data_IF_497897551344
#
_entry.id   IF_497897551344
#
_cell.length_a   1.000
_cell.length_b   1.000
_cell.length_c   1.000
_cell.angle_alpha   90.00
_cell.angle_beta   90.00
_cell.angle_gamma   90.00
#
_symmetry.space_group_name_H-M   'P 1'
#
loop_
_entity.id
_entity.type
_entity.pdbx_description
1 polymer ?
#
# COMPACT_ATOMS: atom_id res chain seq x y z
N UNK A 1 -16.82 -5.11 -5.61
CA UNK A 1 -17.66 -6.50 -5.33
C UNK A 1 -17.13 -7.81 -5.46
N UNK A 2 -16.00 -8.14 -7.29
CA UNK A 2 -15.17 -9.02 -7.29
C UNK A 2 -14.25 -9.54 -6.25
N UNK A 3 -13.96 -8.35 -5.67
CA UNK A 3 -12.27 -8.40 -4.81
C UNK A 3 -13.65 -9.12 -3.02
N UNK A 4 -14.37 -9.16 -2.63
CA UNK A 4 -14.83 -9.36 -1.61
C UNK A 4 -15.14 -11.29 -1.79
N UNK A 5 -15.24 -11.72 -3.24
CA UNK A 5 -15.51 -13.28 -3.26
C UNK A 5 -13.93 -13.40 -3.59
N UNK A 6 -12.87 -13.23 -3.54
CA UNK A 6 -11.49 -13.40 -3.37
C UNK A 6 -10.53 -13.48 -2.46
N UNK A 7 -11.38 -12.48 -1.17
CA UNK A 7 -10.30 -12.96 0.33
C UNK A 7 -11.23 -13.77 0.58
N UNK A 8 -10.20 -14.75 1.20
CA UNK A 8 -11.43 -16.28 2.42
C UNK A 8 -11.91 -15.64 3.57
N UNK A 9 -12.91 -16.47 3.90
CA UNK A 9 -13.71 -16.49 4.57
C UNK A 9 -14.75 -14.89 5.13
N UNK A 10 -15.08 -13.80 4.28
CA UNK A 10 -15.41 -12.97 4.16
C UNK A 10 -16.80 -13.25 3.97
N UNK A 11 -17.04 -14.19 3.04
CA UNK A 11 -18.35 -14.79 2.23
C UNK A 11 -18.80 -16.07 3.27
N UNK A 12 -19.26 -16.51 4.53
CA UNK A 12 -19.07 -18.00 4.91
C UNK A 12 -20.37 -18.82 4.44
N UNK A 13 -21.57 -17.65 3.50
CA UNK A 13 -23.07 -18.34 3.16
C UNK A 13 -22.54 -19.12 1.78
N UNK A 14 -21.05 -18.47 1.11
CA UNK A 14 -21.07 -19.03 -0.40
C UNK A 14 -19.86 -20.27 -0.24
N UNK A 15 -19.75 -20.72 0.99
CA UNK A 15 -19.22 -22.45 1.18
C UNK A 15 -20.11 -23.19 0.33
N UNK A 16 -19.23 -23.81 -0.06
CA UNK A 16 -19.54 -25.22 -0.93
C UNK A 16 -20.57 -24.75 -1.94
N UNK A 17 -21.00 -23.58 -2.14
CA UNK A 17 -21.74 -23.36 -3.47
C UNK A 17 -20.95 -23.54 -5.08
N UNK A 18 -21.56 -23.26 -6.07
CA UNK A 18 -20.85 -23.00 -7.40
C UNK A 18 -20.56 -21.55 -7.20
N UNK A 19 -19.95 -20.77 -7.11
CA UNK A 19 -20.22 -19.43 -7.59
C UNK A 19 -19.37 -18.91 -9.04
N UNK A 20 -19.57 -18.21 -9.60
CA UNK A 20 -19.15 -17.76 -10.77
C UNK A 20 -18.67 -16.22 -10.96
N UNK A 21 -17.66 -15.41 -11.02
CA UNK A 21 -17.68 -14.24 -11.14
C UNK A 21 -17.57 -14.16 -12.51
N UNK A 22 -18.34 -13.07 -13.19
CA UNK A 22 -18.86 -12.61 -14.33
C UNK A 22 -18.22 -11.49 -14.58
N UNK A 23 -16.93 -11.21 -15.25
CA UNK A 23 -16.04 -9.98 -15.37
C UNK A 23 -17.34 -9.08 -16.64
N UNK A 24 -17.87 -8.16 -16.48
CA UNK A 24 -17.49 -7.41 -17.58
C UNK A 24 -16.95 -6.68 -18.20
N UNK A 25 -15.90 -6.47 -18.78
CA UNK A 25 -15.03 -5.39 -19.33
C UNK A 25 -15.83 -4.45 -19.69
N UNK A 26 -15.52 -2.87 -19.33
CA UNK A 26 -16.38 -1.45 -20.47
C UNK A 26 -15.81 -0.50 -19.87
N UNK A 27 -15.53 0.11 -20.67
CA UNK A 27 -14.50 1.60 -20.23
C UNK A 27 -14.10 2.27 -19.11
N UNK A 28 -12.55 1.03 -19.22
CA UNK A 28 -11.97 0.98 -17.97
C UNK A 28 -11.32 2.18 -17.30
N UNK A 29 -11.26 3.14 -17.04
CA UNK A 29 -10.69 4.71 -16.68
C UNK A 29 -9.19 4.49 -16.29
N UNK A 30 -8.43 5.28 -16.24
CA UNK A 30 -6.61 5.00 -16.20
C UNK A 30 -6.51 5.58 -15.10
N UNK A 31 -7.54 6.31 -14.74
CA UNK A 31 -7.63 7.20 -12.96
C UNK A 31 -8.31 6.20 -12.26
N UNK A 32 -9.04 5.61 -12.57
CA UNK A 32 -10.37 4.67 -11.93
C UNK A 32 -10.00 3.54 -11.51
N UNK A 33 -8.88 2.52 -12.27
CA UNK A 33 -8.22 1.32 -11.96
C UNK A 33 -7.02 0.99 -10.63
N UNK A 34 -6.35 2.33 -11.17
CA UNK A 34 -4.52 2.14 -10.40
C UNK A 34 -5.25 2.36 -9.02
N UNK A 35 -6.17 3.59 -8.46
CA UNK A 35 -6.99 3.87 -7.32
C UNK A 35 -7.76 2.70 -6.41
N UNK A 36 -8.30 1.73 -7.69
CA UNK A 36 -9.08 0.58 -6.69
C UNK A 36 -7.73 -0.72 -7.02
N UNK A 37 -7.04 -0.82 -7.19
CA UNK A 37 -5.86 -1.54 -6.95
C UNK A 37 -5.27 -1.32 -5.66
N UNK A 38 -4.82 0.23 -5.54
CA UNK A 38 -4.05 0.58 -4.68
C UNK A 38 -4.94 0.19 -2.93
N UNK A 39 -6.22 0.09 -3.25
CA UNK A 39 -7.26 -0.22 -1.99
C UNK A 39 -7.10 -1.37 -2.05
N UNK A 40 -7.32 -2.13 -2.82
CA UNK A 40 -7.38 -3.87 -3.23
C UNK A 40 -6.12 -4.39 -2.00
N UNK A 41 -5.14 -3.59 -2.60
CA UNK A 41 -3.66 -3.96 -2.21
C UNK A 41 -3.81 -3.66 -0.64
N UNK A 42 -3.99 -2.28 -0.12
CA UNK A 42 -4.04 -2.22 0.90
C UNK A 42 -5.30 -3.03 1.90
N UNK A 43 -6.96 -3.51 1.86
CA UNK A 43 -7.11 -4.25 2.02
C UNK A 43 -6.69 -5.27 2.54
N UNK A 44 -5.91 -6.07 1.62
CA UNK A 44 -5.25 -7.12 1.91
C UNK A 44 -4.31 -6.96 2.48
N UNK A 45 -3.85 -6.33 3.06
CA UNK A 45 -2.94 -5.96 3.89
C UNK A 45 -1.53 -5.76 3.15
N UNK A 46 -1.18 -5.60 1.79
CA UNK A 46 -0.24 -6.51 1.17
C UNK A 46 0.44 -4.03 0.76
N UNK A 47 -0.06 -3.37 1.33
CA UNK A 47 0.43 -2.02 1.00
C UNK A 47 0.31 -1.41 2.43
N UNK A 48 1.55 -0.87 2.50
CA UNK A 48 1.46 -0.28 4.18
C UNK A 48 1.82 1.42 3.34
N UNK A 49 1.42 2.64 4.34
CA UNK A 49 1.49 3.99 3.80
C UNK A 49 2.58 4.46 5.33
N UNK A 50 3.31 4.73 5.15
CA UNK A 50 4.65 5.20 6.40
C UNK A 50 5.16 6.68 6.45
N UNK A 51 4.36 7.03 7.55
CA UNK A 51 4.62 9.16 7.27
C UNK A 51 5.49 9.42 8.85
N UNK A 52 7.11 9.74 8.04
CA UNK A 52 8.03 9.96 9.27
C UNK A 52 8.27 10.95 9.31
N UNK A 53 8.37 12.10 10.66
CA UNK A 53 8.71 13.42 10.87
C UNK A 53 10.23 13.34 11.09
N UNK A 54 11.05 13.86 9.75
CA UNK A 54 12.61 13.70 10.68
C UNK A 54 12.85 15.00 11.01
N UNK A 55 14.36 15.55 11.55
CA UNK A 55 14.90 17.13 11.74
C UNK A 55 15.44 17.34 10.50
N UNK A 56 15.65 18.43 10.14
CA UNK A 56 16.40 19.17 9.19
C UNK A 56 17.45 18.69 8.70
N UNK A 57 18.21 17.73 9.29
CA UNK A 57 19.52 17.12 8.70
C UNK A 57 19.35 15.79 8.62
N UNK A 58 18.39 14.95 8.38
CA UNK A 58 17.85 13.82 8.29
C UNK A 58 17.84 12.60 7.25
N UNK A 59 19.41 13.28 6.62
CA UNK A 59 19.54 12.26 5.50
C UNK A 59 20.18 10.98 5.66
N UNK A 60 20.96 10.57 6.67
CA UNK A 60 21.40 9.65 7.24
C UNK A 60 19.90 8.46 8.15
N UNK A 61 19.21 8.97 8.49
CA UNK A 61 17.95 8.79 9.41
C UNK A 61 17.36 8.33 7.85
N UNK A 62 17.08 8.94 7.38
CA UNK A 62 16.26 8.48 6.07
C UNK A 62 16.78 7.44 5.47
N UNK A 63 18.30 7.28 5.40
CA UNK A 63 18.91 5.78 4.77
C UNK A 63 19.01 5.17 5.78
N UNK A 64 19.45 5.08 6.80
CA UNK A 64 18.65 4.32 7.63
C UNK A 64 17.45 3.33 7.69
N UNK A 65 16.34 4.21 7.57
CA UNK A 65 14.74 3.80 7.27
C UNK A 65 14.78 2.90 6.11
N UNK A 66 15.22 3.22 5.01
CA UNK A 66 14.89 3.02 3.91
C UNK A 66 15.77 1.44 3.78
N UNK A 67 16.94 1.48 4.22
CA UNK A 67 17.73 0.13 4.61
C UNK A 67 16.56 -0.60 5.64
N UNK A 68 16.22 0.17 6.57
CA UNK A 68 15.35 -1.08 7.38
C UNK A 68 14.04 -1.97 6.67
N UNK A 69 13.33 -0.86 5.86
CA UNK A 69 12.53 -1.51 5.26
C UNK A 69 12.85 -2.60 4.02
N UNK A 70 14.28 -2.38 3.24
CA UNK A 70 14.41 -3.24 2.41
C UNK A 70 14.85 -4.54 3.43
N UNK A 71 15.75 -4.22 4.19
CA UNK A 71 15.77 -5.43 5.19
C UNK A 71 14.50 -6.31 5.88
N UNK A 72 13.41 -5.76 5.69
CA UNK A 72 12.52 -6.49 6.14
C UNK A 72 11.77 -7.49 4.53
N UNK A 73 12.45 -7.14 3.56
CA UNK A 73 11.97 -7.55 2.79
C UNK A 73 10.72 -6.63 1.79
N UNK A 74 10.63 -6.10 2.31
CA UNK A 74 9.33 -5.13 1.66
C UNK A 74 10.26 -4.50 0.07
N UNK A 75 9.00 -3.83 -1.00
CA UNK A 75 9.12 -3.22 -1.75
C UNK A 75 9.11 -2.03 -1.24
N UNK A 76 9.69 -0.69 -2.06
CA UNK A 76 9.26 0.47 -1.91
C UNK A 76 8.59 1.25 -3.06
N UNK A 77 7.38 1.48 -3.16
CA UNK A 77 6.72 1.76 -4.04
C UNK A 77 6.76 3.56 -4.45
N UNK A 78 6.84 4.25 -3.60
CA UNK A 78 6.98 5.54 -3.16
C UNK A 78 8.10 6.16 -2.47
N UNK A 79 8.60 6.99 -2.37
CA UNK A 79 8.89 8.04 -1.56
C UNK A 79 8.94 9.44 -1.61
N UNK A 80 8.53 10.06 -1.01
CA UNK A 80 8.36 11.51 -1.23
C UNK A 80 8.66 12.38 0.07
N UNK A 81 9.15 13.45 0.09
CA UNK A 81 9.80 14.63 1.12
C UNK A 81 9.44 16.16 1.18
N UNK A 82 8.43 15.92 1.90
CA UNK A 82 7.67 17.51 2.12
C UNK A 82 8.61 18.19 2.75
N UNK A 83 8.54 19.50 3.01
CA UNK A 83 9.33 20.38 3.80
C UNK A 83 8.24 21.19 4.48
N UNK A 84 7.96 21.34 5.86
CA UNK A 84 7.49 22.44 6.05
C UNK A 84 7.59 23.72 5.77
N UNK A 85 6.66 24.31 6.03
CA UNK A 85 6.71 25.90 5.86
C UNK A 85 7.09 26.94 7.03
N UNK A 86 7.06 26.40 8.19
CA UNK A 86 7.03 26.90 9.52
C UNK A 86 8.75 26.75 10.12
N UNK A 87 9.61 27.61 10.78
CA UNK A 87 10.39 27.54 11.67
C UNK A 87 11.13 26.26 11.80
N UNK A 88 9.85 25.45 12.48
CA UNK A 88 10.73 23.74 12.87
C UNK A 88 10.38 23.29 11.55
N UNK A 89 11.37 23.45 10.91
CA UNK A 89 11.68 22.44 9.34
C UNK A 89 11.90 20.95 10.04
N UNK A 90 10.64 20.30 9.88
CA UNK A 90 10.76 19.07 9.58
C UNK A 90 10.34 18.69 8.59
N UNK A 91 10.97 17.44 7.90
CA UNK A 91 10.52 16.88 7.00
C UNK A 91 9.69 15.52 7.09
N UNK A 92 8.84 15.27 6.32
CA UNK A 92 7.89 14.57 5.85
C UNK A 92 8.22 13.36 5.44
N UNK A 93 8.67 12.24 5.38
CA UNK A 93 9.00 11.18 4.37
C UNK A 93 7.51 10.07 4.21
N UNK A 94 6.92 9.87 3.35
CA UNK A 94 5.76 9.16 2.82
C UNK A 94 6.61 8.15 2.15
N UNK A 95 6.33 6.48 2.97
CA UNK A 95 6.80 5.44 2.28
C UNK A 95 5.72 4.58 1.79
N UNK A 96 5.25 4.54 0.80
CA UNK A 96 4.40 3.20 0.09
C UNK A 96 5.40 2.43 -0.13
N UNK A 97 5.16 1.21 0.82
CA UNK A 97 5.85 -0.12 0.63
C UNK A 97 4.96 -1.59 0.61
N UNK A 98 5.50 -2.28 -0.50
CA UNK A 98 4.41 -3.86 -0.86
C UNK A 98 5.32 -4.94 -0.08
N UNK A 99 4.77 -5.60 0.91
CA UNK A 99 5.18 -6.78 1.50
C UNK A 99 4.95 -8.21 0.92
N UNK A 100 5.29 -8.40 -0.16
CA UNK A 100 4.94 -9.94 -0.68
C UNK A 100 5.20 -11.21 0.33
N UNK A 101 5.92 -10.84 1.26
CA UNK A 101 5.64 -12.00 2.55
C UNK A 101 4.28 -12.61 3.12
N UNK A 102 3.37 -11.90 3.25
CA UNK A 102 2.17 -11.71 4.04
C UNK A 102 1.33 -13.30 3.72
N UNK A 103 1.64 -13.23 2.18
CA UNK A 103 0.61 -14.88 1.83
C UNK A 103 1.32 -15.94 2.24
N UNK A 104 1.48 -16.30 3.85
CA UNK A 104 2.02 -17.11 4.28
C UNK A 104 0.14 -17.91 4.99
#
# INVERSE_FOLDING_TARGET
>A
MSALLAVPDILPELREKNVVCLITGGNIDVVTLPKSLERAKAVEGRLIKLTVTLPLNGMKEQSKILSIIANVGCNILRSYIDRGWTDNDFYTIYVSSESSCFVK
#
